data_IF_284473053029
#
_entry.id   IF_284473053029
#
_cell.length_a   1.000
_cell.length_b   1.000
_cell.length_c   1.000
_cell.angle_alpha   90.00
_cell.angle_beta   90.00
_cell.angle_gamma   90.00
#
_symmetry.space_group_name_H-M   'P 1'
#
loop_
_entity.id
_entity.type
_entity.pdbx_description
1 polymer ?
#
# COMPACT_ATOMS: atom_id res chain seq x y z
N UNK A 1 45.50 42.24 -42.22
CA UNK A 1 44.37 42.75 -41.71
C UNK A 1 43.65 42.17 -40.72
N UNK A 2 43.80 42.60 -39.73
CA UNK A 2 43.68 42.04 -38.12
C UNK A 2 42.08 41.94 -38.31
N UNK A 3 41.01 41.02 -38.27
CA UNK A 3 40.00 40.83 -38.03
C UNK A 3 39.62 40.53 -36.05
N UNK A 4 39.37 41.58 -35.62
CA UNK A 4 38.34 41.95 -34.43
C UNK A 4 37.50 40.10 -33.76
N UNK A 5 38.10 39.78 -32.84
CA UNK A 5 36.83 39.32 -31.99
C UNK A 5 36.39 39.74 -30.74
N UNK A 6 35.94 40.24 -30.73
CA UNK A 6 35.17 40.63 -29.30
C UNK A 6 35.01 39.28 -29.02
N UNK A 7 35.45 38.87 -27.23
CA UNK A 7 34.46 37.91 -26.73
C UNK A 7 34.08 38.39 -25.15
N UNK A 8 32.42 38.32 -25.20
CA UNK A 8 31.30 38.97 -24.59
C UNK A 8 31.59 37.80 -23.55
N UNK A 9 32.25 37.53 -22.34
CA UNK A 9 32.41 36.84 -21.20
C UNK A 9 31.21 37.39 -20.46
N UNK A 10 29.66 36.52 -20.42
CA UNK A 10 28.61 36.59 -20.20
C UNK A 10 29.07 36.23 -18.42
N UNK A 11 29.40 37.07 -17.22
CA UNK A 11 29.28 36.53 -15.94
C UNK A 11 27.86 36.26 -15.52
N UNK A 12 27.77 34.85 -15.64
CA UNK A 12 26.50 34.69 -14.75
C UNK A 12 26.00 34.99 -13.71
N UNK A 13 25.71 35.65 -13.07
CA UNK A 13 25.26 35.69 -11.19
C UNK A 13 24.24 34.97 -11.23
N UNK A 14 24.65 33.46 -10.65
CA UNK A 14 23.69 32.68 -10.56
C UNK A 14 23.56 33.26 -8.67
N UNK A 15 22.10 34.15 -8.59
CA UNK A 15 21.81 34.02 -7.53
C UNK A 15 20.73 33.32 -7.14
N UNK A 16 22.02 32.36 -6.08
CA UNK A 16 21.60 31.41 -5.28
C UNK A 16 20.31 32.10 -4.56
N UNK A 17 19.08 32.09 -4.84
CA UNK A 17 18.00 32.48 -3.67
C UNK A 17 18.28 31.15 -2.77
N UNK A 18 18.28 31.25 -1.76
CA UNK A 18 18.78 30.24 -0.90
C UNK A 18 16.70 29.74 -0.80
N UNK A 19 16.67 28.26 -1.33
CA UNK A 19 15.77 27.11 -1.15
C UNK A 19 16.66 26.79 0.45
N UNK A 20 15.32 27.33 1.44
CA UNK A 20 15.42 26.71 2.51
C UNK A 20 15.53 24.70 2.06
N UNK A 21 16.14 24.40 2.59
CA UNK A 21 16.45 23.00 2.85
C UNK A 21 14.87 22.17 3.16
N UNK A 22 14.11 22.48 1.81
CA UNK A 22 12.27 22.00 2.51
C UNK A 22 12.72 20.16 3.28
N UNK A 23 13.14 20.04 4.04
CA UNK A 23 13.08 18.51 4.88
C UNK A 23 11.17 18.14 4.08
N UNK A 24 11.34 16.76 4.51
CA UNK A 24 10.19 15.93 4.02
C UNK A 24 8.85 16.82 4.96
N UNK A 25 7.46 16.81 3.80
CA UNK A 25 6.39 17.20 4.48
C UNK A 25 5.29 15.68 5.31
N UNK A 26 4.87 16.24 6.04
CA UNK A 26 4.35 15.10 6.93
C UNK A 26 3.49 14.54 6.29
N UNK A 27 3.57 13.04 5.99
CA UNK A 27 3.16 11.70 4.67
C UNK A 27 1.75 11.89 5.67
N UNK A 28 0.50 12.26 4.67
CA UNK A 28 -1.06 11.69 4.67
C UNK A 28 -0.64 10.25 5.33
N UNK A 29 -1.84 9.65 6.58
CA UNK A 29 -1.50 8.40 7.19
C UNK A 29 -0.83 8.10 8.39
N UNK A 30 0.29 9.24 8.90
CA UNK A 30 1.06 9.19 9.34
C UNK A 30 0.34 9.35 10.77
N UNK A 31 1.00 8.76 11.57
CA UNK A 31 1.00 8.92 12.72
C UNK A 31 2.32 9.75 14.06
N UNK A 32 1.62 10.33 14.84
CA UNK A 32 2.40 11.11 15.90
C UNK A 32 2.58 10.52 17.07
N UNK A 33 4.05 10.24 17.63
CA UNK A 33 4.42 10.02 19.07
C UNK A 33 4.92 11.03 19.90
N UNK A 34 4.32 10.99 21.22
CA UNK A 34 4.72 12.04 21.89
C UNK A 34 6.56 11.74 22.23
N UNK A 35 7.23 12.50 22.04
CA UNK A 35 9.07 12.33 21.94
C UNK A 35 8.94 12.73 23.16
N UNK A 36 8.44 13.94 23.28
CA UNK A 36 9.33 14.93 24.80
C UNK A 36 8.17 16.30 24.80
N UNK A 37 7.88 16.71 26.04
CA UNK A 37 7.19 18.10 26.41
C UNK A 37 8.40 18.83 27.01
N UNK A 38 8.14 19.98 26.87
CA UNK A 38 9.20 21.52 26.78
C UNK A 38 7.93 22.05 27.89
N UNK A 39 8.89 22.27 29.08
CA UNK A 39 8.03 23.41 30.03
C UNK A 39 8.45 24.75 29.47
N UNK A 40 7.52 25.15 29.74
CA UNK A 40 7.39 27.13 29.47
C UNK A 40 7.79 27.74 30.56
N UNK A 41 8.79 28.51 30.56
CA UNK A 41 9.31 28.91 31.85
C UNK A 41 8.46 30.57 31.59
N UNK A 42 7.36 30.66 32.47
CA UNK A 42 6.49 31.88 32.61
C UNK A 42 5.11 32.13 32.19
N UNK A 43 4.78 33.03 32.08
CA UNK A 43 3.14 33.14 31.52
C UNK A 43 2.82 32.95 29.99
N UNK A 44 1.58 32.42 29.90
CA UNK A 44 1.22 31.18 28.61
C UNK A 44 1.96 31.56 27.26
N UNK A 45 2.25 30.46 26.57
CA UNK A 45 2.86 30.56 25.46
C UNK A 45 1.42 31.13 24.57
N UNK A 46 2.00 32.04 23.53
CA UNK A 46 0.71 32.29 22.37
C UNK A 46 1.10 31.76 21.05
N UNK A 47 2.14 31.91 20.44
CA UNK A 47 2.40 31.55 19.48
C UNK A 47 4.15 31.02 19.60
N UNK A 48 4.41 29.96 18.80
CA UNK A 48 5.00 29.54 17.92
C UNK A 48 5.93 29.20 17.00
N UNK A 49 7.05 29.00 16.66
CA UNK A 49 7.63 29.10 15.23
C UNK A 49 9.12 28.96 15.55
N UNK A 50 9.23 27.54 13.83
CA UNK A 50 10.57 27.32 14.06
C UNK A 50 11.05 28.41 13.23
N UNK A 51 12.12 28.49 13.66
CA UNK A 51 12.79 29.54 12.95
C UNK A 51 14.58 29.79 12.60
N UNK A 52 15.45 29.07 12.01
CA UNK A 52 17.18 29.05 11.54
C UNK A 52 17.22 28.19 12.52
N UNK A 53 16.60 27.09 12.53
CA UNK A 53 16.84 25.65 13.24
C UNK A 53 16.71 26.17 14.63
N UNK A 54 16.28 26.79 15.65
CA UNK A 54 16.16 27.02 16.89
C UNK A 54 13.97 27.72 16.91
N UNK A 55 13.66 26.54 18.36
CA UNK A 55 12.59 27.38 18.54
C UNK A 55 12.30 28.68 19.02
N UNK A 56 10.92 29.37 18.61
CA UNK A 56 10.95 30.25 18.97
C UNK A 56 9.59 30.40 19.58
N UNK A 57 9.30 31.20 20.60
CA UNK A 57 7.42 31.59 21.14
C UNK A 57 7.87 32.35 22.05
N UNK A 58 6.63 33.27 21.67
CA UNK A 58 5.89 34.40 22.12
C UNK A 58 5.16 34.35 23.12
N UNK A 59 4.83 34.85 24.44
CA UNK A 59 3.68 35.34 25.26
C UNK A 59 3.08 36.56 25.50
N UNK A 60 1.72 36.17 25.72
CA UNK A 60 0.79 37.51 25.65
C UNK A 60 1.04 38.91 26.23
N UNK A 61 1.92 39.29 27.03
CA UNK A 61 2.73 40.06 27.35
C UNK A 61 4.27 40.73 26.63
N UNK A 62 4.18 40.19 25.61
CA UNK A 62 5.01 40.36 24.73
C UNK A 62 6.63 39.77 24.78
N UNK A 63 7.08 39.46 25.49
CA UNK A 63 8.32 38.74 25.67
C UNK A 63 8.91 37.60 24.57
N UNK A 64 9.44 37.81 23.38
CA UNK A 64 10.20 36.93 22.71
C UNK A 64 11.11 35.93 23.20
N UNK A 65 10.94 34.64 23.34
CA UNK A 65 11.92 33.84 23.53
C UNK A 65 12.53 32.69 22.67
N UNK A 66 13.82 32.46 22.10
CA UNK A 66 14.44 31.69 21.97
C UNK A 66 14.71 30.08 22.08
N UNK A 67 14.14 29.19 22.28
CA UNK A 67 14.48 27.87 23.21
C UNK A 67 15.28 26.79 22.22
N UNK A 68 15.81 26.06 23.14
CA UNK A 68 16.49 24.98 22.42
C UNK A 68 15.49 24.10 22.40
N UNK A 69 15.25 23.37 21.12
CA UNK A 69 14.62 22.56 20.74
C UNK A 69 14.51 21.30 21.75
N UNK A 70 15.77 20.70 21.82
CA UNK A 70 16.22 19.27 23.06
C UNK A 70 15.80 19.64 23.89
N UNK A 71 16.11 20.47 24.90
CA UNK A 71 16.15 20.84 26.30
C UNK A 71 15.37 21.87 26.85
N UNK A 72 14.71 22.88 26.18
CA UNK A 72 13.91 23.81 26.66
C UNK A 72 14.34 24.75 27.25
N UNK A 73 15.59 24.90 27.19
CA UNK A 73 16.61 25.83 27.96
C UNK A 73 16.20 27.25 27.22
N UNK A 74 16.06 28.36 27.59
CA UNK A 74 16.27 29.86 27.07
C UNK A 74 17.87 30.28 26.61
N UNK A 75 17.76 30.35 25.31
CA UNK A 75 18.86 31.02 24.78
C UNK A 75 18.95 32.07 24.85
N UNK A 76 17.45 33.05 24.40
CA UNK A 76 17.86 34.33 24.67
C UNK A 76 16.35 34.79 25.01
N UNK A 77 15.99 36.13 25.12
CA UNK A 77 15.03 36.81 25.37
C UNK A 77 14.68 38.30 25.35
N UNK A 78 13.83 38.40 24.09
CA UNK A 78 13.63 40.02 24.23
C UNK A 78 12.22 40.22 24.49
N UNK A 79 12.39 41.43 25.18
CA UNK A 79 10.60 42.25 25.70
C UNK A 79 10.23 43.15 24.18
N UNK A 80 9.16 43.04 23.70
CA UNK A 80 8.32 43.53 22.45
C UNK A 80 7.38 44.96 23.41
N UNK A 81 7.82 46.07 22.31
CA UNK A 81 6.65 47.10 22.93
C UNK A 81 5.50 47.18 22.97
N UNK A 82 5.31 46.23 22.59
CA UNK A 82 3.40 45.53 22.39
C UNK A 82 3.04 44.68 23.35
N UNK A 83 1.72 44.57 23.43
CA UNK A 83 1.14 43.85 24.49
C UNK A 83 0.04 43.39 23.59
N UNK A 84 -0.59 41.75 23.75
CA UNK A 84 -1.77 41.36 22.95
C UNK A 84 -0.87 40.60 21.95
N UNK A 85 -0.08 39.74 22.10
CA UNK A 85 0.24 39.06 21.25
C UNK A 85 -0.18 38.05 20.75
N UNK A 86 -0.54 37.21 19.81
CA UNK A 86 -0.99 35.73 19.63
C UNK A 86 -0.34 35.03 18.64
N UNK A 87 0.11 35.04 17.27
CA UNK A 87 0.92 34.05 16.57
C UNK A 87 1.94 35.03 16.44
N UNK A 88 2.68 33.40 15.84
CA UNK A 88 4.21 33.62 15.33
C UNK A 88 4.30 32.95 14.11
N UNK A 89 5.20 32.91 13.07
CA UNK A 89 5.04 32.58 12.07
C UNK A 89 6.56 32.57 11.34
N UNK A 90 7.33 31.98 10.53
CA UNK A 90 8.20 32.66 10.02
C UNK A 90 8.29 31.98 8.74
N UNK A 91 9.23 33.08 7.72
CA UNK A 91 9.67 32.47 6.08
C UNK A 91 10.75 32.47 5.40
N UNK A 92 11.62 31.62 7.03
CA UNK A 92 13.00 31.05 6.77
C UNK A 92 13.75 32.34 7.12
N UNK A 93 13.71 33.65 6.94
CA UNK A 93 14.48 34.67 6.66
C UNK A 93 14.18 35.88 7.94
N UNK A 94 12.57 36.04 7.71
CA UNK A 94 12.38 36.95 8.74
C UNK A 94 11.56 35.97 9.98
N UNK A 95 10.99 36.77 10.86
CA UNK A 95 9.99 36.47 11.78
C UNK A 95 8.94 37.00 12.00
N UNK A 96 7.77 36.53 11.90
CA UNK A 96 6.32 37.50 11.94
C UNK A 96 5.45 37.26 13.04
N UNK A 97 4.75 38.38 13.56
CA UNK A 97 3.82 38.15 14.39
C UNK A 97 2.00 38.55 14.50
N UNK A 98 1.53 38.45 15.14
CA UNK A 98 0.14 38.86 15.07
C UNK A 98 0.08 39.29 16.87
N UNK A 99 -0.47 40.99 16.56
CA UNK A 99 -1.06 41.68 17.87
C UNK A 99 -2.36 42.37 17.24
N UNK A 100 -2.82 42.55 18.57
CA UNK A 100 -4.12 43.33 18.54
C UNK A 100 -3.88 44.41 19.41
N UNK A 101 -3.61 45.65 18.99
CA UNK A 101 -3.63 46.94 19.49
C UNK A 101 -5.04 47.59 20.14
N UNK A 102 -6.24 47.08 19.81
CA UNK A 102 -7.16 47.52 20.55
C UNK A 102 -8.78 47.44 19.54
N UNK A 103 -8.50 46.20 19.14
CA UNK A 103 -9.67 45.51 18.14
C UNK A 103 -9.90 45.27 16.88
N UNK A 104 -8.69 44.94 16.33
CA UNK A 104 -7.97 44.98 14.77
C UNK A 104 -6.31 44.35 14.81
N UNK A 105 -6.36 43.36 14.73
CA UNK A 105 -5.02 42.51 14.28
C UNK A 105 -4.19 42.96 13.21
N UNK A 106 -3.31 43.18 13.90
CA UNK A 106 -1.94 43.16 12.81
C UNK A 106 -0.55 42.40 12.86
N UNK A 107 -0.42 42.15 11.49
CA UNK A 107 0.98 41.57 11.35
C UNK A 107 2.05 42.31 11.07
N UNK A 108 3.15 41.89 11.76
CA UNK A 108 4.59 42.73 11.64
C UNK A 108 5.39 41.45 11.46
N UNK A 109 6.50 42.11 10.61
CA UNK A 109 7.77 41.53 10.79
C UNK A 109 8.45 42.03 12.32
N UNK A 110 9.10 41.07 12.83
CA UNK A 110 9.64 41.68 14.56
C UNK A 110 11.27 41.55 14.15
N UNK A 111 11.79 40.18 13.38
CA UNK A 111 12.75 39.70 13.03
C UNK A 111 13.17 39.56 11.88
N UNK A 112 13.61 40.97 11.07
CA UNK A 112 14.24 42.03 11.31
C UNK A 112 13.07 42.90 11.35
N UNK A 113 13.05 44.06 12.32
CA UNK A 113 11.57 44.76 12.36
C UNK A 113 11.49 45.14 11.27
N UNK A 114 9.93 45.32 10.75
CA UNK A 114 9.52 45.71 9.64
C UNK A 114 8.41 46.36 9.69
N UNK A 115 7.13 47.10 9.05
CA UNK A 115 6.07 47.64 9.56
C UNK A 115 5.00 46.66 8.96
N UNK A 116 4.19 47.35 10.05
CA UNK A 116 2.62 46.35 10.19
C UNK A 116 1.48 46.86 9.33
N UNK A 117 0.98 45.73 9.10
CA UNK A 117 -0.37 45.74 8.29
C UNK A 117 -1.73 45.45 8.98
N UNK A 118 -2.87 45.37 8.63
CA UNK A 118 -3.88 44.91 9.46
C UNK A 118 -4.70 43.81 8.61
N UNK A 119 -5.40 43.02 9.24
CA UNK A 119 -6.12 41.61 8.95
C UNK A 119 -7.18 42.59 8.48
N UNK A 120 -7.89 41.88 7.79
CA UNK A 120 -9.38 42.06 7.46
C UNK A 120 -10.41 41.99 8.67
N UNK A 121 -9.82 41.40 9.81
CA UNK A 121 -10.66 40.77 10.80
C UNK A 121 -9.20 41.14 11.92
N UNK A 122 -10.30 40.64 13.48
CA UNK A 122 -9.31 40.64 14.54
C UNK A 122 -9.48 39.33 14.96
N UNK A 123 -10.03 37.55 14.04
CA UNK A 123 -9.67 36.77 14.99
C UNK A 123 -8.61 35.91 14.70
N UNK A 124 -7.46 36.54 14.13
CA UNK A 124 -6.37 36.25 14.09
C UNK A 124 -5.29 35.56 14.86
N UNK A 125 -5.29 34.37 15.02
CA UNK A 125 -4.96 33.71 16.51
C UNK A 125 -3.63 33.03 16.26
N UNK A 126 -3.39 32.55 15.20
CA UNK A 126 -1.50 31.82 15.01
C UNK A 126 -1.35 32.34 12.68
N UNK A 127 -0.18 32.08 13.15
CA UNK A 127 0.21 32.25 11.06
C UNK A 127 1.08 31.82 10.89
N UNK A 128 1.75 31.23 9.48
CA UNK A 128 2.46 30.74 8.93
C UNK A 128 3.10 31.45 7.31
N UNK A 129 3.89 30.99 7.02
CA UNK A 129 4.20 31.69 5.74
C UNK A 129 4.30 30.51 4.71
N UNK A 130 3.54 30.71 3.57
CA UNK A 130 3.66 29.69 2.44
C UNK A 130 3.54 30.72 1.01
N UNK A 131 4.65 30.07 0.10
CA UNK A 131 4.73 30.85 -1.39
C UNK A 131 4.54 32.13 -1.56
N UNK A 132 5.62 32.92 -0.76
CA UNK A 132 4.75 34.50 -0.41
C UNK A 132 4.03 35.34 0.13
N UNK A 133 3.40 34.29 0.98
CA UNK A 133 2.32 35.31 1.52
C UNK A 133 2.27 34.32 3.14
N UNK A 134 1.55 35.08 3.80
CA UNK A 134 1.19 34.71 5.34
C UNK A 134 0.12 34.23 5.26
N UNK A 135 -0.31 32.87 5.79
CA UNK A 135 -1.56 32.32 5.82
C UNK A 135 -1.89 32.54 8.00
N UNK A 136 -3.22 32.38 8.01
CA UNK A 136 -3.45 32.33 9.59
C UNK A 136 -4.75 31.97 9.77
N UNK A 137 -4.86 31.78 10.67
CA UNK A 137 -6.20 30.82 11.67
C UNK A 137 -6.93 31.67 11.83
N UNK A 138 -7.85 32.25 11.69
CA UNK A 138 -9.22 33.07 11.32
C UNK A 138 -10.46 32.68 12.84
N UNK A 139 -9.45 32.64 13.95
CA UNK A 139 -10.93 31.95 15.05
C UNK A 139 -12.28 32.31 15.84
N UNK A 140 -12.61 33.55 15.27
CA UNK A 140 -13.71 33.83 14.99
C UNK A 140 -14.71 33.97 14.30
N UNK A 141 -14.22 33.82 12.83
CA UNK A 141 -14.99 33.54 11.99
C UNK A 141 -14.89 32.25 11.34
N UNK A 142 -13.93 31.43 11.69
CA UNK A 142 -13.92 29.97 11.04
C UNK A 142 -13.23 29.73 9.72
N UNK A 143 -12.29 30.69 9.60
CA UNK A 143 -11.57 31.03 8.09
C UNK A 143 -9.94 31.10 8.03
N UNK A 144 -9.38 30.21 7.32
CA UNK A 144 -8.16 30.21 6.99
C UNK A 144 -7.62 31.20 6.03
N UNK A 145 -7.23 31.96 6.14
CA UNK A 145 -6.92 33.20 5.14
C UNK A 145 -5.27 33.16 4.55
N UNK A 146 -4.98 33.48 3.39
CA UNK A 146 -3.62 33.55 3.09
C UNK A 146 -3.73 35.47 2.77
N UNK A 147 -3.01 36.07 3.14
CA UNK A 147 -2.52 37.38 2.70
C UNK A 147 -1.02 37.79 2.38
N UNK A 148 -1.04 38.66 1.37
CA UNK A 148 0.12 39.41 0.97
C UNK A 148 0.93 39.72 1.77
N UNK A 149 2.23 39.86 2.06
CA UNK A 149 3.04 40.45 3.37
C UNK A 149 3.04 42.05 3.39
N UNK A 150 2.07 42.70 2.28
CA UNK A 150 1.53 44.06 2.62
C UNK A 150 0.24 44.47 2.61
N UNK A 151 -0.43 43.38 2.86
CA UNK A 151 -2.03 42.94 3.44
C UNK A 151 -3.03 42.99 2.22
N UNK A 152 -2.77 42.41 1.33
CA UNK A 152 -3.69 42.47 -0.15
C UNK A 152 -4.47 40.97 0.31
N UNK A 153 -5.13 40.59 0.32
CA UNK A 153 -6.07 39.20 -0.05
C UNK A 153 -5.90 38.85 -0.93
N UNK A 154 -5.26 37.54 -0.86
CA UNK A 154 -4.53 36.18 -1.74
C UNK A 154 -5.40 34.79 -2.11
N UNK A 155 -6.11 33.94 -1.21
CA UNK A 155 -6.83 33.43 -0.69
C UNK A 155 -7.74 33.07 0.82
N UNK A 156 -9.14 32.21 0.47
CA UNK A 156 -9.56 32.30 1.72
C UNK A 156 -10.02 30.97 1.60
N UNK A 157 -10.35 30.14 2.56
CA UNK A 157 -11.40 28.91 2.55
C UNK A 157 -11.69 28.81 4.05
N UNK A 158 -12.83 27.80 4.11
CA UNK A 158 -13.77 27.74 5.42
C UNK A 158 -12.20 26.47 5.83
N UNK A 159 -12.76 26.50 7.50
CA UNK A 159 -11.98 25.90 8.59
C UNK A 159 -12.99 24.49 8.65
N UNK A 160 -12.27 23.08 8.40
CA UNK A 160 -12.64 22.24 9.11
C UNK A 160 -13.64 22.25 9.83
N UNK A 161 -14.99 21.48 9.79
CA UNK A 161 -15.59 21.20 11.08
C UNK A 161 -16.39 22.33 11.47
N UNK A 162 -15.66 23.59 11.05
CA UNK A 162 -15.96 24.86 12.17
C UNK A 162 -17.29 25.10 12.77
N UNK A 163 -17.20 25.01 14.26
CA UNK A 163 -18.06 25.73 15.56
C UNK A 163 -17.46 26.91 16.11
N UNK A 164 -18.88 27.89 15.86
CA UNK A 164 -18.20 29.09 16.88
C UNK A 164 -18.02 28.68 18.39
N UNK A 165 -18.62 27.94 18.93
CA UNK A 165 -18.59 27.93 20.56
C UNK A 165 -17.36 25.91 20.81
N UNK A 166 -17.26 25.50 19.73
CA UNK A 166 -16.49 23.90 20.20
C UNK A 166 -15.90 23.62 18.91
N UNK A 167 -15.55 24.16 18.32
CA UNK A 167 -14.28 23.97 17.08
C UNK A 167 -13.80 25.11 16.21
N UNK A 168 -12.85 25.43 16.81
CA UNK A 168 -12.45 27.14 16.27
C UNK A 168 -10.88 27.31 15.91
N UNK A 169 -10.69 27.25 14.87
CA UNK A 169 -8.57 27.44 14.30
C UNK A 169 -8.21 28.00 15.04
N UNK A 170 -7.21 27.26 15.66
CA UNK A 170 -6.14 28.13 16.41
C UNK A 170 -4.59 28.03 15.97
N UNK A 171 -3.92 27.36 16.10
CA UNK A 171 -2.52 26.81 15.61
C UNK A 171 -2.59 26.57 13.71
N UNK A 172 -1.77 26.93 13.12
CA UNK A 172 -1.19 27.23 11.83
C UNK A 172 0.11 26.97 11.49
N UNK A 173 0.43 25.51 10.34
CA UNK A 173 2.21 25.94 10.23
C UNK A 173 1.70 25.11 8.81
N UNK A 174 3.03 25.44 8.12
CA UNK A 174 3.53 24.83 7.12
C UNK A 174 4.51 24.16 7.18
N UNK A 175 3.82 23.14 6.58
CA UNK A 175 5.31 21.44 6.63
C UNK A 175 6.00 21.25 5.52
N UNK A 176 5.91 22.56 4.41
CA UNK A 176 6.58 21.84 2.93
C UNK A 176 5.10 21.33 1.84
N UNK A 177 4.30 20.99 2.71
CA UNK A 177 2.99 20.73 1.48
C UNK A 177 1.91 21.08 1.62
N UNK A 178 1.75 20.99 2.78
CA UNK A 178 0.11 21.01 3.26
C UNK A 178 0.36 22.53 4.78
N UNK A 179 -0.60 22.84 4.32
CA UNK A 179 -1.10 23.98 5.89
C UNK A 179 -1.88 22.83 6.47
N UNK A 180 -0.81 23.09 8.10
CA UNK A 180 -1.19 22.11 9.17
C UNK A 180 -2.47 23.29 10.26
N UNK A 181 -3.87 22.30 10.22
CA UNK A 181 -4.39 23.55 11.49
C UNK A 181 -4.79 22.43 12.76
N UNK A 182 -5.05 23.04 13.42
CA UNK A 182 -5.34 22.66 14.63
C UNK A 182 -6.55 23.36 15.06
N UNK A 183 -7.93 22.73 15.67
CA UNK A 183 -8.74 23.69 15.94
C UNK A 183 -8.98 23.47 17.30
N UNK A 184 -8.99 24.71 18.40
CA UNK A 184 -9.72 24.15 20.07
C UNK A 184 -10.55 23.54 19.60
N UNK A 185 -10.38 22.75 20.85
CA UNK A 185 -11.66 21.97 21.24
C UNK A 185 -11.86 20.70 21.10
N UNK A 186 -10.76 20.70 19.93
CA UNK A 186 -10.63 19.26 18.93
C UNK A 186 -9.14 18.78 19.03
N UNK A 187 -9.13 17.04 19.29
CA UNK A 187 -7.49 16.35 19.16
C UNK A 187 -7.80 16.26 17.72
N UNK A 188 -7.75 17.30 17.11
CA UNK A 188 -7.10 16.51 15.65
C UNK A 188 -6.41 17.43 15.21
N UNK A 189 -5.46 16.99 13.92
CA UNK A 189 -4.51 17.98 13.27
C UNK A 189 -4.80 17.85 11.66
N UNK A 190 -5.26 18.78 10.78
CA UNK A 190 -5.69 18.83 9.56
C UNK A 190 -4.88 18.88 8.70
N UNK A 191 -3.98 18.30 7.90
CA UNK A 191 -3.55 18.63 6.77
C UNK A 191 -4.63 19.35 5.24
N UNK A 192 -4.22 20.08 5.10
CA UNK A 192 -4.69 21.19 4.23
C UNK A 192 -4.11 21.38 3.02
N UNK A 193 -4.44 21.32 1.72
CA UNK A 193 -4.27 21.42 0.20
C UNK A 193 -4.30 23.30 0.30
N UNK A 194 -3.34 23.83 0.38
CA UNK A 194 -2.99 25.30 0.36
C UNK A 194 -3.44 26.11 -1.26
N UNK A 195 -3.67 25.18 -2.23
CA UNK A 195 -4.40 25.38 -3.47
C UNK A 195 -6.12 25.51 -4.05
N UNK A 196 -6.64 24.77 -2.69
CA UNK A 196 -7.74 24.36 -2.65
C UNK A 196 -8.67 24.74 -1.26
N UNK A 197 -7.85 24.37 -0.30
CA UNK A 197 -8.17 24.37 1.00
C UNK A 197 -8.97 23.34 1.31
N UNK A 198 -9.01 22.03 0.40
CA UNK A 198 -9.59 20.56 1.37
C UNK A 198 -8.69 20.09 1.94
N UNK A 199 -9.29 19.68 3.04
CA UNK A 199 -8.54 18.47 3.86
C UNK A 199 -8.15 17.35 3.34
N UNK A 200 -6.87 17.27 2.93
CA UNK A 200 -6.31 16.02 2.32
C UNK A 200 -6.42 14.91 3.67
N UNK A 201 -5.89 15.21 4.59
CA UNK A 201 -6.13 14.03 5.76
C UNK A 201 -6.21 14.73 6.61
N UNK A 202 -6.57 13.96 8.36
CA UNK A 202 -6.59 14.40 9.19
C UNK A 202 -6.01 13.18 10.65
N UNK A 203 -4.79 13.69 11.51
CA UNK A 203 -3.85 12.99 12.24
C UNK A 203 -5.13 13.09 13.55
N UNK A 204 -5.55 11.76 14.60
CA UNK A 204 -5.96 11.70 15.57
C UNK A 204 -4.88 12.25 16.88
N UNK A 205 -4.82 13.54 17.76
CA UNK A 205 -4.19 13.61 18.51
C UNK A 205 -5.11 13.05 19.76
N UNK A 206 -5.85 12.71 20.35
CA UNK A 206 -6.77 12.18 21.09
C UNK A 206 -6.30 11.33 22.44
N UNK A 207 -5.13 11.01 22.11
CA UNK A 207 -4.11 10.53 22.77
C UNK A 207 -3.11 11.12 23.77
N UNK A 208 -3.62 12.52 23.45
CA UNK A 208 -2.57 13.76 24.28
C UNK A 208 -3.40 14.48 24.82
N UNK A 209 -4.90 14.32 24.51
CA UNK A 209 -5.59 15.18 25.29
C UNK A 209 -5.24 17.13 25.50
N UNK A 210 -4.33 17.67 24.36
CA UNK A 210 -4.50 19.00 24.94
C UNK A 210 -5.51 19.93 24.35
N UNK A 211 -5.84 20.63 25.01
CA UNK A 211 -6.41 22.29 24.71
C UNK A 211 -5.56 22.66 23.75
N UNK A 212 -4.96 21.97 23.01
CA UNK A 212 -3.86 22.80 21.61
C UNK A 212 -4.53 23.58 21.50
N UNK A 213 -4.02 25.37 22.06
CA UNK A 213 -5.11 26.58 22.15
C UNK A 213 -3.90 27.65 21.69
N UNK A 214 -2.53 27.39 21.13
CA UNK A 214 -1.81 28.57 21.04
C UNK A 214 -1.32 28.61 19.71
N UNK A 215 -0.11 27.72 19.42
CA UNK A 215 0.35 27.85 17.95
C UNK A 215 1.07 25.96 17.52
N UNK A 216 1.24 26.22 16.09
CA UNK A 216 2.05 25.08 15.60
C UNK A 216 3.69 25.59 15.20
N UNK A 217 4.63 24.59 15.30
CA UNK A 217 6.02 24.65 14.68
C UNK A 217 6.19 23.14 13.82
N UNK A 218 7.04 23.25 13.11
CA UNK A 218 7.00 22.33 11.92
C UNK A 218 8.89 22.73 11.87
N UNK A 219 9.73 21.42 12.15
CA UNK A 219 10.95 21.23 11.77
C UNK A 219 11.23 20.13 10.92
N UNK A 220 11.52 20.32 9.95
CA UNK A 220 11.82 19.37 8.30
C UNK A 220 12.74 18.52 8.51
N UNK A 221 13.91 19.03 9.22
CA UNK A 221 15.10 18.29 9.29
C UNK A 221 14.87 17.31 10.32
N UNK A 222 14.59 17.32 11.84
CA UNK A 222 13.85 16.27 12.54
C UNK A 222 12.66 15.62 12.62
N UNK A 223 11.58 15.76 11.54
CA UNK A 223 10.45 15.36 11.20
C UNK A 223 9.37 15.35 12.78
N UNK A 224 9.81 16.24 13.55
CA UNK A 224 8.66 17.00 14.86
C UNK A 224 8.57 18.04 14.34
N UNK A 225 7.11 17.99 14.40
CA UNK A 225 5.92 19.05 15.01
C UNK A 225 5.70 19.38 16.48
N UNK A 226 6.09 20.49 16.89
CA UNK A 226 5.71 21.17 17.72
C UNK A 226 3.99 21.79 18.14
N UNK A 227 4.10 21.58 19.07
CA UNK A 227 2.15 21.98 19.17
C UNK A 227 2.17 22.80 20.65
N UNK A 228 2.09 23.88 20.81
CA UNK A 228 2.02 24.43 22.14
C UNK A 228 0.49 24.58 22.68
N UNK A 229 0.27 24.36 24.17
CA UNK A 229 -0.42 24.93 24.75
C UNK A 229 -0.28 25.82 25.78
N UNK A 230 -0.76 26.30 26.28
CA UNK A 230 -1.05 27.20 27.48
C UNK A 230 0.23 27.30 28.14
N UNK A 231 0.86 26.16 28.66
CA UNK A 231 2.02 25.91 29.90
C UNK A 231 3.19 25.48 29.22
N UNK A 232 2.84 24.34 28.08
CA UNK A 232 3.85 23.51 27.74
C UNK A 232 4.14 23.31 26.24
N UNK A 233 4.89 22.85 25.58
CA UNK A 233 5.12 22.16 23.99
C UNK A 233 4.94 21.19 24.11
N UNK A 234 4.71 20.20 23.49
CA UNK A 234 4.69 19.00 23.16
C UNK A 234 5.59 18.90 21.89
N UNK A 235 6.05 18.09 21.83
CA UNK A 235 7.35 17.25 20.47
C UNK A 235 6.87 16.32 20.22
N UNK A 236 6.10 15.80 19.00
CA UNK A 236 5.62 14.98 18.05
C UNK A 236 6.65 14.17 17.37
N UNK A 237 7.17 13.36 17.35
CA UNK A 237 7.52 12.55 16.13
C UNK A 237 6.72 12.31 15.30
N UNK A 238 6.82 12.20 13.84
CA UNK A 238 6.25 11.56 12.78
C UNK A 238 6.67 10.39 12.61
N UNK A 239 5.57 8.78 13.11
CA UNK A 239 5.86 7.41 12.85
C UNK A 239 5.41 7.52 11.22
N UNK A 240 6.33 7.50 9.56
CA UNK A 240 5.47 7.20 8.68
C UNK A 240 4.81 5.66 8.41
N UNK A 241 3.24 5.50 7.86
CA UNK A 241 3.32 3.88 7.62
C UNK A 241 4.34 3.74 7.22
N UNK A 242 4.10 2.14 7.38
CA UNK A 242 5.29 1.20 6.01
C UNK A 242 4.63 -0.25 6.09
N UNK A 243 4.54 -0.72 5.37
CA UNK A 243 3.72 -2.03 4.71
C UNK A 243 5.28 -2.54 4.57
N UNK A 244 5.41 -3.93 4.75
CA UNK A 244 6.35 -4.76 4.56
C UNK A 244 5.82 -6.14 4.21
N UNK A 245 5.73 -6.65 2.89
CA UNK A 245 5.16 -8.38 2.79
C UNK A 245 6.24 -9.05 2.96
N UNK A 246 5.96 -9.97 3.70
CA UNK A 246 7.16 -11.15 4.49
C UNK A 246 6.83 -12.54 3.25
N UNK A 247 5.53 -12.41 3.37
CA UNK A 247 5.40 -13.83 2.39
C UNK A 247 4.19 -13.48 1.11
N UNK A 248 4.07 -13.88 0.20
CA UNK A 248 5.50 -14.64 -0.45
C UNK A 248 7.15 -13.47 -0.67
N UNK A 249 7.34 -14.47 -0.76
CA UNK A 249 8.79 -13.78 -1.09
C UNK A 249 9.76 -13.81 -2.58
N UNK A 250 10.37 -12.87 -2.77
CA UNK A 250 10.59 -13.47 -4.33
C UNK A 250 10.97 -15.04 -4.72
N UNK A 251 10.63 -15.44 -5.56
CA UNK A 251 11.10 -16.91 -5.95
C UNK A 251 10.41 -17.85 -5.45
N UNK A 252 9.28 -17.84 -4.51
CA UNK A 252 8.53 -18.59 -3.94
C UNK A 252 7.69 -19.38 -5.05
N UNK A 253 7.54 -20.49 -4.97
CA UNK A 253 6.71 -21.42 -5.73
C UNK A 253 5.27 -21.60 -4.79
N UNK A 254 4.21 -21.46 -5.49
CA UNK A 254 2.68 -21.53 -4.97
C UNK A 254 2.22 -21.92 -6.08
N UNK A 255 1.59 -23.57 -5.46
CA UNK A 255 0.99 -24.49 -6.34
C UNK A 255 -0.79 -24.36 -6.02
N UNK A 256 -1.10 -24.06 -7.20
CA UNK A 256 -2.94 -23.27 -7.88
C UNK A 256 -3.33 -24.87 -6.90
N UNK A 257 -5.16 -23.60 -6.72
CA UNK A 257 -5.71 -24.62 -5.26
C UNK A 257 -4.91 -24.45 -4.08
N UNK A 258 -3.73 -25.01 -3.69
CA UNK A 258 -4.04 -25.06 -2.62
C UNK A 258 -3.84 -23.40 -1.54
N UNK A 259 -3.98 -23.42 -0.64
CA UNK A 259 -4.11 -22.27 0.54
C UNK A 259 -2.53 -21.75 0.73
N UNK A 260 -2.18 -20.73 0.56
CA UNK A 260 -1.28 -20.13 0.70
C UNK A 260 -1.05 -18.93 1.74
N UNK A 261 -0.33 -18.69 2.55
CA UNK A 261 0.02 -17.74 3.16
C UNK A 261 0.19 -16.07 3.59
N UNK A 262 -0.36 -15.00 2.67
CA UNK A 262 0.42 -14.15 2.69
C UNK A 262 0.15 -13.40 4.14
N UNK A 263 1.54 -13.22 4.15
CA UNK A 263 2.41 -12.33 5.38
C UNK A 263 3.21 -11.17 5.38
N UNK A 264 2.74 -10.08 6.26
CA UNK A 264 3.01 -8.77 6.45
C UNK A 264 3.57 -8.05 7.68
N UNK A 265 4.31 -7.48 7.62
CA UNK A 265 4.73 -6.23 8.84
C UNK A 265 3.77 -5.09 8.47
N UNK A 266 3.52 -3.91 9.65
CA UNK A 266 2.85 -2.66 9.55
C UNK A 266 3.75 -1.71 10.65
N UNK A 267 3.69 -0.35 10.38
CA UNK A 267 4.30 0.40 11.60
C UNK A 267 3.68 1.49 11.26
N UNK A 268 3.24 2.31 11.86
CA UNK A 268 2.21 3.61 11.72
C UNK A 268 1.09 3.43 11.12
N UNK A 269 0.25 2.40 11.66
CA UNK A 269 -1.01 2.04 11.12
C UNK A 269 -1.82 1.55 12.12
N UNK A 270 -2.69 2.41 12.80
CA UNK A 270 -3.39 2.11 13.69
C UNK A 270 -5.05 1.56 13.43
N UNK A 271 -5.88 2.13 12.27
CA UNK A 271 -6.90 1.56 11.70
C UNK A 271 -6.93 1.21 10.35
N UNK A 272 -6.16 -0.08 10.29
CA UNK A 272 -5.96 -0.59 8.32
C UNK A 272 -7.14 -0.83 7.83
N UNK A 273 -7.31 -0.62 6.78
CA UNK A 273 -8.21 -1.30 6.03
C UNK A 273 -7.22 -1.78 4.59
N UNK A 274 -6.93 -3.35 4.47
CA UNK A 274 -6.32 -4.05 4.17
C UNK A 274 -6.97 -4.34 3.06
N UNK A 275 -6.58 -3.92 1.26
CA UNK A 275 -6.72 -4.84 0.07
C UNK A 275 -5.61 -5.21 -0.37
N UNK A 276 -5.75 -6.54 -1.33
CA UNK A 276 -5.00 -7.17 -1.84
C UNK A 276 -4.97 -7.42 -3.02
N UNK A 277 -4.04 -7.17 -3.91
CA UNK A 277 -4.31 -7.22 -5.62
C UNK A 277 -3.27 -8.35 -5.81
N UNK A 278 -3.72 -8.87 -6.92
CA UNK A 278 -2.71 -10.05 -7.60
C UNK A 278 -2.32 -8.68 -9.43
N UNK A 279 -1.02 -8.99 -9.37
CA UNK A 279 -0.21 -8.46 -10.95
C UNK A 279 -0.12 -10.02 -11.73
N UNK A 280 0.23 -9.42 -12.82
CA UNK A 280 0.90 -10.33 -13.69
C UNK A 280 1.13 -9.43 -14.90
N UNK A 281 2.75 -10.52 -15.03
CA UNK A 281 3.39 -10.35 -16.31
C UNK A 281 4.77 -9.48 -16.12
N UNK A 282 5.17 -9.56 -17.36
CA UNK A 282 6.76 -8.36 -16.82
C UNK A 282 6.61 -7.02 -16.39
N UNK A 283 5.30 -6.28 -16.52
CA UNK A 283 5.20 -4.93 -16.49
C UNK A 283 4.59 -5.27 -15.24
N UNK A 284 4.29 -5.98 -14.61
CA UNK A 284 3.10 -5.82 -13.14
C UNK A 284 1.45 -5.74 -13.01
N UNK A 285 0.67 -5.97 -14.44
CA UNK A 285 -0.37 -5.42 -14.98
C UNK A 285 -1.42 -5.73 -13.80
N UNK A 286 -2.30 -5.47 -13.53
CA UNK A 286 -2.77 -5.47 -12.80
C UNK A 286 -4.06 -6.98 -13.38
N UNK A 287 -4.10 -7.56 -12.69
CA UNK A 287 -5.02 -8.95 -12.86
C UNK A 287 -6.32 -9.04 -12.35
N UNK A 288 -6.38 -8.87 -11.06
CA UNK A 288 -7.60 -8.95 -10.00
C UNK A 288 -7.17 -8.38 -8.43
N UNK A 289 -8.32 -7.86 -7.57
CA UNK A 289 -8.43 -7.93 -6.40
C UNK A 289 -8.63 -9.25 -5.72
N UNK A 290 -7.91 -9.53 -4.90
CA UNK A 290 -8.11 -10.49 -3.73
C UNK A 290 -8.79 -10.46 -2.76
N UNK A 291 -9.60 -11.52 -1.61
CA UNK A 291 -10.25 -10.61 -0.68
C UNK A 291 -9.86 -11.99 0.41
N UNK A 292 -8.94 -11.98 0.87
CA UNK A 292 -8.36 -13.06 1.92
C UNK A 292 -9.04 -12.12 3.27
N UNK A 293 -9.30 -12.65 4.50
CA UNK A 293 -9.45 -12.32 5.46
C UNK A 293 -8.23 -11.84 6.36
N UNK A 294 -7.76 -10.90 6.90
CA UNK A 294 -6.30 -10.41 7.30
C UNK A 294 -6.56 -11.00 8.85
N UNK A 295 -6.03 -11.12 9.65
CA UNK A 295 -5.36 -11.49 10.64
C UNK A 295 -4.23 -10.59 11.50
N UNK A 296 -4.74 -10.11 12.79
CA UNK A 296 -3.47 -9.61 13.39
C UNK A 296 -2.91 -10.23 14.67
N UNK A 297 -1.80 -10.62 14.37
CA UNK A 297 -0.90 -11.36 15.41
C UNK A 297 -0.23 -10.41 16.49
N UNK A 298 -0.05 -9.54 16.37
CA UNK A 298 0.26 -8.31 17.54
C UNK A 298 1.33 -7.78 17.13
N UNK A 299 1.90 -6.93 17.64
CA UNK A 299 3.17 -6.28 17.02
C UNK A 299 3.61 -5.95 15.88
N UNK A 300 2.31 -5.33 15.16
CA UNK A 300 2.35 -4.98 13.35
C UNK A 300 2.58 -6.32 12.77
N UNK A 301 2.36 -7.55 13.24
CA UNK A 301 2.23 -8.95 12.48
C UNK A 301 1.11 -9.30 11.64
N UNK A 302 1.03 -9.29 11.12
CA UNK A 302 -0.32 -9.75 10.60
C UNK A 302 -0.11 -10.99 9.03
N UNK A 303 -1.13 -11.96 9.15
CA UNK A 303 -1.19 -12.81 7.53
C UNK A 303 -2.86 -12.58 7.24
N UNK A 304 -3.23 -13.51 6.48
CA UNK A 304 -4.20 -13.62 5.68
C UNK A 304 -4.02 -14.80 4.63
N UNK A 305 -5.27 -15.69 4.86
CA UNK A 305 -4.82 -17.48 3.91
C UNK A 305 -5.27 -17.15 2.74
N UNK A 306 -5.01 -17.09 1.26
CA UNK A 306 -5.23 -17.26 -0.02
C UNK A 306 -5.47 -18.59 -0.66
N UNK A 307 -6.55 -19.22 -1.12
CA UNK A 307 -6.73 -20.34 -1.66
C UNK A 307 -5.99 -19.66 -3.11
N UNK A 308 -4.76 -20.22 -3.76
CA UNK A 308 -4.17 -19.94 -4.80
C UNK A 308 -5.37 -20.48 -6.16
N UNK A 309 -6.50 -19.15 -6.83
CA UNK A 309 -6.80 -19.79 -7.95
C UNK A 309 -6.60 -20.05 -9.25
N UNK A 310 -7.55 -21.35 -9.63
CA UNK A 310 -6.89 -22.77 -10.31
C UNK A 310 -6.95 -22.62 -11.69
N UNK A 311 -7.26 -20.71 -11.99
CA UNK A 311 -7.66 -20.57 -13.28
C UNK A 311 -6.47 -19.56 -13.96
N UNK A 312 -5.36 -19.44 -13.12
CA UNK A 312 -3.70 -18.75 -12.76
C UNK A 312 -3.10 -19.55 -13.78
N UNK A 313 -2.44 -18.90 -14.75
CA UNK A 313 -1.15 -19.98 -16.04
C UNK A 313 -0.04 -20.01 -14.64
N UNK A 314 0.65 -21.21 -15.01
CA UNK A 314 2.06 -21.14 -14.78
C UNK A 314 3.02 -20.18 -15.30
N UNK A 315 3.36 -19.39 -14.65
CA UNK A 315 4.19 -18.59 -14.60
C UNK A 315 4.95 -18.37 -13.34
N UNK A 316 5.90 -17.41 -13.65
CA UNK A 316 7.32 -16.38 -12.36
C UNK A 316 7.12 -15.13 -12.61
N UNK A 317 5.80 -14.45 -13.17
CA UNK A 317 5.53 -13.13 -13.04
C UNK A 317 4.11 -12.50 -12.72
N UNK A 318 4.25 -12.99 -10.77
CA UNK A 318 2.80 -12.57 -10.23
C UNK A 318 3.80 -11.76 -8.86
N UNK A 319 2.95 -11.08 -8.59
CA UNK A 319 3.41 -10.36 -7.27
C UNK A 319 2.32 -9.99 -6.42
N UNK A 320 2.16 -9.76 -5.36
CA UNK A 320 0.88 -9.30 -4.70
C UNK A 320 1.04 -8.24 -4.11
N UNK A 321 0.49 -7.28 -4.24
CA UNK A 321 0.43 -5.94 -3.05
C UNK A 321 -0.66 -5.82 -2.26
N UNK A 322 0.22 -5.56 -0.78
CA UNK A 322 -0.35 -5.60 0.17
C UNK A 322 -0.65 -3.92 0.41
N UNK A 323 -1.65 -3.48 0.41
CA UNK A 323 -2.06 -2.01 0.66
C UNK A 323 -2.98 -1.38 1.73
N UNK A 324 -2.55 -0.60 2.01
CA UNK A 324 -3.87 -0.31 3.47
C UNK A 324 -4.57 1.30 2.99
N UNK A 325 -5.95 1.03 2.39
CA UNK A 325 -6.70 2.23 1.64
C UNK A 325 -6.32 3.31 2.76
N UNK A 326 -6.40 3.25 4.39
CA UNK A 326 -6.55 4.64 4.62
C UNK A 326 -5.26 5.01 4.75
N UNK A 327 -3.85 4.81 5.31
CA UNK A 327 -2.82 5.45 4.33
C UNK A 327 -2.55 5.51 3.70
N UNK A 328 -2.99 4.82 2.55
CA UNK A 328 -2.59 4.44 0.93
C UNK A 328 -1.48 3.93 1.10
N UNK A 329 -0.28 3.92 1.82
CA UNK A 329 0.87 3.01 1.84
C UNK A 329 0.83 1.49 1.66
N UNK A 330 1.63 1.19 0.55
CA UNK A 330 1.89 -0.37 -0.35
C UNK A 330 2.86 -1.04 0.03
N UNK A 331 2.99 -2.28 -0.35
CA UNK A 331 4.24 -2.80 -0.86
C UNK A 331 4.28 -4.15 -1.90
N UNK A 332 5.11 -4.44 -2.19
CA UNK A 332 4.57 -5.57 -3.47
C UNK A 332 5.78 -6.64 -3.14
N UNK A 333 5.23 -7.90 -3.31
CA UNK A 333 5.75 -8.96 -2.93
C UNK A 333 7.36 -9.23 -3.44
N UNK A 334 7.53 -8.38 -4.72
CA UNK A 334 8.39 -9.21 -5.76
C UNK A 334 7.72 -10.34 -6.09
N UNK A 335 8.44 -10.39 -7.42
CA UNK A 335 7.99 -11.95 -8.15
C UNK A 335 8.33 -13.26 -7.91
N UNK A 336 7.04 -13.74 -7.74
CA UNK A 336 6.54 -15.43 -7.26
C UNK A 336 6.13 -15.93 -8.37
N UNK A 337 6.29 -17.43 -8.15
CA UNK A 337 5.69 -18.52 -8.76
C UNK A 337 4.70 -19.15 -8.88
N UNK A 338 3.50 -18.70 -9.72
CA UNK A 338 2.61 -20.29 -9.54
C UNK A 338 2.92 -21.19 -10.88
N UNK A 339 2.96 -22.45 -9.94
CA UNK A 339 2.70 -23.93 -10.48
C UNK A 339 1.50 -24.16 -10.99
N UNK A 340 1.50 -24.97 -12.49
CA UNK A 340 0.11 -25.50 -12.26
C UNK A 340 0.60 -27.20 -11.36
N UNK A 341 -0.69 -27.83 -11.18
CA UNK A 341 -0.54 -29.57 -10.53
C UNK A 341 0.14 -30.30 -11.69
N UNK A 342 0.61 -31.35 -11.18
CA UNK A 342 1.33 -32.82 -11.97
C UNK A 342 0.31 -33.41 -12.34
N UNK A 343 -0.37 -34.36 -13.12
CA UNK A 343 -1.26 -35.12 -13.32
C UNK A 343 -0.07 -36.92 -14.15
N UNK A 344 -0.22 -37.18 -13.65
CA UNK A 344 0.76 -38.92 -13.92
C UNK A 344 -0.20 -39.88 -14.00
N UNK A 345 -0.36 -40.41 -15.49
CA UNK A 345 -1.99 -41.00 -15.66
C UNK A 345 -1.40 -42.89 -15.92
N UNK A 346 -1.22 -43.40 -14.28
CA UNK A 346 -0.44 -44.72 -14.40
C UNK A 346 -1.50 -46.13 -14.85
N UNK A 347 -2.50 -45.71 -15.15
CA UNK A 347 -3.53 -46.53 -16.11
C UNK A 347 -4.41 -46.24 -16.80
N UNK A 348 -4.80 -46.45 -18.14
CA UNK A 348 -4.68 -47.29 -18.85
C UNK A 348 -2.77 -47.81 -19.41
N UNK A 349 -1.94 -48.72 -19.22
CA UNK A 349 -0.98 -49.46 -19.30
C UNK A 349 -0.82 -49.28 -21.12
N UNK A 350 0.41 -48.81 -21.29
CA UNK A 350 0.91 -49.07 -22.91
C UNK A 350 0.26 -50.54 -23.38
N UNK A 351 -0.27 -50.62 -24.70
CA UNK A 351 -0.68 -52.02 -24.95
C UNK A 351 -1.09 -52.64 -24.13
N UNK A 352 -2.37 -52.11 -23.23
CA UNK A 352 -2.64 -52.82 -22.42
C UNK A 352 -3.91 -53.32 -23.19
N UNK A 353 -4.54 -54.50 -23.26
CA UNK A 353 -5.72 -55.54 -24.50
C UNK A 353 -6.98 -54.89 -23.02
N UNK A 354 -7.95 -54.04 -23.31
CA UNK A 354 -9.08 -54.31 -22.88
C UNK A 354 -10.53 -54.71 -23.57
N UNK A 355 -11.28 -55.49 -22.85
CA UNK A 355 -12.33 -55.92 -23.30
C UNK A 355 -13.53 -55.29 -23.48
N UNK A 356 -14.15 -55.02 -24.44
CA UNK A 356 -15.74 -54.40 -24.72
C UNK A 356 -16.34 -55.08 -23.70
N UNK A 357 -17.39 -54.48 -22.91
CA UNK A 357 -18.34 -54.20 -21.83
C UNK A 357 -17.43 -55.24 -20.30
N UNK A 358 -16.14 -54.45 -20.33
CA UNK A 358 -15.84 -55.09 -19.08
C UNK A 358 -14.81 -53.29 -18.44
N UNK A 359 -14.60 -53.29 -17.13
CA UNK A 359 -14.53 -51.82 -16.31
C UNK A 359 -12.94 -52.07 -16.57
N UNK A 360 -12.66 -50.40 -16.92
CA UNK A 360 -11.00 -50.39 -17.30
C UNK A 360 -11.02 -49.31 -15.88
N UNK A 361 -10.19 -49.71 -15.35
CA UNK A 361 -9.88 -49.10 -13.66
C UNK A 361 -8.70 -48.10 -14.25
N UNK A 362 -9.16 -46.52 -14.41
CA UNK A 362 -7.92 -45.62 -14.95
C UNK A 362 -7.63 -45.17 -13.56
N UNK A 363 -6.05 -45.28 -13.13
CA UNK A 363 -5.77 -44.63 -12.51
C UNK A 363 -4.38 -43.29 -12.68
N UNK A 364 -4.46 -42.51 -11.99
CA UNK A 364 -3.35 -41.07 -11.64
C UNK A 364 -2.91 -40.75 -10.46
N UNK A 365 -2.05 -40.09 -10.40
CA UNK A 365 -0.99 -39.52 -9.57
C UNK A 365 -1.73 -38.20 -9.01
N UNK A 366 -1.32 -37.44 -8.19
CA UNK A 366 -1.48 -35.57 -8.98
C UNK A 366 -0.96 -35.18 -7.42
N UNK A 367 -0.29 -33.91 -7.41
CA UNK A 367 0.26 -33.22 -6.55
C UNK A 367 -0.53 -31.86 -6.10
N UNK A 368 -0.78 -31.67 -5.10
CA UNK A 368 -1.77 -30.46 -4.66
C UNK A 368 -3.00 -30.72 -3.60
N UNK A 369 -3.43 -29.72 -3.01
CA UNK A 369 -4.60 -29.20 -1.92
C UNK A 369 -5.81 -29.38 -2.70
N UNK A 370 -6.87 -29.67 -1.97
CA UNK A 370 -8.08 -29.72 -2.26
C UNK A 370 -8.76 -30.88 -3.64
N UNK A 371 -9.85 -31.29 -3.47
CA UNK A 371 -10.19 -32.09 -4.10
C UNK A 371 -10.66 -31.64 -5.60
N UNK A 372 -9.57 -32.12 -6.83
CA UNK A 372 -9.87 -31.45 -8.31
C UNK A 372 -11.20 -32.16 -8.68
N UNK A 373 -11.46 -31.01 -9.37
CA UNK A 373 -13.07 -31.29 -10.62
C UNK A 373 -12.51 -32.24 -11.74
N UNK A 374 -12.40 -33.71 -11.97
CA UNK A 374 -11.72 -34.12 -12.72
C UNK A 374 -12.93 -34.38 -14.06
N UNK A 375 -12.37 -34.27 -15.25
CA UNK A 375 -12.83 -34.72 -16.38
C UNK A 375 -11.66 -35.38 -17.11
N UNK A 376 -12.76 -36.44 -17.84
CA UNK A 376 -11.99 -37.38 -18.72
C UNK A 376 -12.57 -37.77 -19.70
N UNK A 377 -11.77 -37.74 -20.92
CA UNK A 377 -11.84 -38.24 -22.20
C UNK A 377 -11.44 -39.38 -22.67
N UNK A 378 -11.97 -39.65 -24.26
CA UNK A 378 -10.99 -40.97 -24.77
C UNK A 378 -11.01 -40.46 -26.05
N UNK A 379 -10.07 -40.63 -26.38
CA UNK A 379 -9.25 -40.01 -27.46
C UNK A 379 -9.20 -41.48 -28.76
N UNK A 380 -8.72 -41.94 -30.14
CA UNK A 380 -8.56 -42.52 -30.99
C UNK A 380 -7.84 -42.01 -31.93
N UNK A 381 -6.30 -42.51 -31.82
CA UNK A 381 -5.67 -41.49 -32.92
C UNK A 381 -5.62 -40.43 -32.82
N UNK A 382 -5.38 -39.71 -31.80
CA UNK A 382 -5.11 -38.39 -31.25
C UNK A 382 -6.87 -37.83 -31.18
N UNK A 383 -8.04 -38.25 -31.99
CA UNK A 383 -9.18 -37.66 -31.91
C UNK A 383 -9.67 -37.83 -30.96
N UNK A 384 -10.89 -36.88 -30.48
CA UNK A 384 -11.62 -37.13 -29.33
C UNK A 384 -12.79 -38.06 -29.83
N UNK A 385 -13.34 -39.06 -29.03
CA UNK A 385 -14.56 -39.80 -29.07
C UNK A 385 -15.34 -39.50 -28.69
N UNK A 386 -15.46 -39.66 -26.86
CA UNK A 386 -16.52 -39.20 -26.12
C UNK A 386 -15.81 -38.97 -25.25
N UNK A 387 -16.64 -38.14 -24.33
CA UNK A 387 -16.47 -37.64 -22.56
C UNK A 387 -17.09 -38.72 -21.82
N UNK A 388 -16.22 -39.49 -20.55
CA UNK A 388 -16.50 -40.11 -20.06
C UNK A 388 -16.74 -39.56 -18.64
N UNK A 389 -17.52 -40.23 -18.21
CA UNK A 389 -18.44 -39.80 -16.66
C UNK A 389 -17.98 -40.93 -15.43
N UNK A 390 -16.96 -41.04 -15.62
CA UNK A 390 -16.11 -42.04 -13.99
C UNK A 390 -16.59 -41.62 -13.09
N UNK A 391 -16.65 -42.23 -11.77
CA UNK A 391 -16.77 -41.60 -10.25
C UNK A 391 -15.27 -41.62 -10.09
N UNK A 392 -14.61 -40.68 -9.75
CA UNK A 392 -13.39 -40.64 -8.77
C UNK A 392 -13.72 -40.92 -7.69
N UNK A 393 -12.10 -41.97 -6.97
CA UNK A 393 -12.07 -42.03 -5.81
C UNK A 393 -10.97 -41.54 -5.02
N UNK A 394 -10.73 -40.95 -3.99
CA UNK A 394 -9.71 -40.84 -3.67
C UNK A 394 -9.00 -42.26 -2.84
N UNK A 395 -7.85 -42.33 -3.40
CA UNK A 395 -6.89 -43.51 -2.60
C UNK A 395 -5.79 -42.84 -1.53
N UNK A 396 -6.08 -41.70 -1.50
CA UNK A 396 -5.24 -41.03 -0.60
C UNK A 396 -3.57 -40.31 -1.15
N UNK A 397 -2.85 -39.70 -0.91
CA UNK A 397 -1.46 -39.28 -0.72
C UNK A 397 -1.46 -39.18 -2.51
N UNK A 398 -2.47 -38.57 -2.86
CA UNK A 398 -2.28 -38.00 -4.33
C UNK A 398 -2.85 -38.81 -5.36
N UNK A 399 -2.93 -40.25 -4.64
CA UNK A 399 -3.51 -41.23 -5.66
C UNK A 399 -4.83 -41.28 -5.80
N UNK A 400 -5.44 -41.38 -6.76
CA UNK A 400 -6.99 -41.82 -7.86
C UNK A 400 -7.18 -42.44 -8.63
N UNK A 401 -8.00 -43.12 -8.35
CA UNK A 401 -8.70 -44.41 -9.16
C UNK A 401 -10.41 -43.74 -9.55
N UNK A 402 -10.55 -44.25 -11.31
CA UNK A 402 -12.14 -43.85 -11.11
C UNK A 402 -11.95 -45.43 -12.59
N UNK A 403 -13.32 -46.09 -11.77
CA UNK A 403 -13.74 -47.35 -13.03
C UNK A 403 -14.55 -47.01 -13.82
N UNK A 404 -14.19 -46.72 -15.35
CA UNK A 404 -15.03 -46.79 -16.31
C UNK A 404 -15.71 -48.20 -17.09
N UNK A 405 -16.47 -48.28 -17.73
CA UNK A 405 -17.33 -49.33 -17.94
C UNK A 405 -17.35 -49.31 -19.18
N UNK A 406 -16.10 -50.25 -20.35
CA UNK A 406 -16.16 -49.93 -21.75
C UNK A 406 -17.38 -50.14 -22.56
N UNK A 407 -17.43 -49.73 -23.33
CA UNK A 407 -18.97 -49.59 -24.41
C UNK A 407 -18.74 -50.73 -25.39
N UNK A 408 -19.92 -51.47 -25.22
CA UNK A 408 -19.84 -53.00 -26.41
C UNK A 408 -19.64 -52.05 -27.60
N UNK A 409 -20.10 -51.33 -27.80
CA UNK A 409 -20.09 -50.71 -29.39
C UNK A 409 -19.25 -49.72 -29.93
N UNK A 410 -18.04 -49.58 -28.89
CA UNK A 410 -16.61 -49.40 -29.65
C UNK A 410 -15.95 -49.94 -30.33
N UNK A 411 -15.54 -49.46 -31.44
CA UNK A 411 -15.14 -49.77 -32.72
C UNK A 411 -13.47 -50.65 -32.27
N UNK A 412 -13.26 -51.88 -32.69
CA UNK A 412 -11.92 -52.37 -32.30
C UNK A 412 -10.70 -50.98 -32.55
N UNK A 413 -9.97 -51.03 -32.00
CA UNK A 413 -8.82 -50.37 -31.94
C UNK A 413 -7.41 -51.06 -30.81
N UNK A 414 -6.16 -50.18 -31.26
CA UNK A 414 -5.11 -50.35 -29.91
C UNK A 414 -4.28 -48.87 -30.50
N UNK A 415 -5.04 -47.68 -30.28
CA UNK A 415 -4.68 -46.55 -30.65
C UNK A 415 -5.57 -45.27 -29.85
N UNK A 416 -6.38 -46.13 -28.57
CA UNK A 416 -6.97 -45.44 -27.53
C UNK A 416 -6.46 -44.88 -26.50
N UNK A 417 -6.39 -43.29 -26.13
CA UNK A 417 -6.28 -42.57 -25.25
C UNK A 417 -6.95 -42.23 -24.09
N UNK A 418 -6.82 -42.30 -22.79
CA UNK A 418 -7.71 -41.67 -21.72
C UNK A 418 -6.99 -40.13 -21.34
N UNK A 419 -7.90 -39.66 -21.61
CA UNK A 419 -7.20 -37.67 -20.80
C UNK A 419 -7.66 -37.85 -19.90
N UNK A 420 -7.27 -37.56 -19.07
CA UNK A 420 -7.49 -37.18 -17.47
C UNK A 420 -7.08 -35.48 -17.28
N UNK A 421 -8.03 -34.65 -16.56
CA UNK A 421 -7.82 -33.26 -16.65
C UNK A 421 -8.59 -32.38 -15.58
N UNK A 422 -8.28 -31.69 -14.90
CA UNK A 422 -9.39 -30.75 -14.09
C UNK A 422 -9.16 -29.54 -14.48
N UNK A 423 -9.76 -28.49 -13.48
CA UNK A 423 -10.54 -27.37 -13.84
C UNK A 423 -9.07 -26.50 -13.94
N UNK A 424 -7.57 -27.11 -13.94
CA UNK A 424 -6.16 -25.99 -13.53
C UNK A 424 -6.17 -25.72 -14.61
N UNK A 425 -4.44 -24.92 -14.86
CA UNK A 425 -3.77 -24.63 -16.14
C UNK A 425 -3.34 -25.97 -16.55
N UNK A 426 -3.85 -27.42 -16.01
CA UNK A 426 -2.71 -28.34 -16.91
C UNK A 426 -2.99 -28.45 -18.05
N UNK A 427 -1.80 -28.23 -18.76
CA UNK A 427 -2.37 -28.74 -20.76
C UNK A 427 -2.75 -30.54 -20.70
N UNK A 428 -4.05 -30.79 -21.38
CA UNK A 428 -4.26 -32.58 -21.52
C UNK A 428 -3.38 -33.41 -21.10
N UNK A 429 -3.57 -34.43 -20.65
CA UNK A 429 -2.69 -35.58 -20.17
C UNK A 429 -3.57 -36.83 -20.22
N UNK A 430 -2.54 -37.28 -21.66
CA UNK A 430 -2.90 -38.43 -21.75
C UNK A 430 -2.44 -39.65 -21.04
N UNK A 431 -3.42 -40.65 -21.00
CA UNK A 431 -2.75 -42.07 -20.90
C UNK A 431 -1.29 -42.75 -22.02
N UNK A 432 -0.92 -43.40 -21.63
CA UNK A 432 -0.18 -44.42 -22.78
C UNK A 432 -1.43 -44.95 -23.75
N UNK A 433 -1.13 -45.50 -25.22
CA UNK A 433 -1.86 -46.23 -26.15
C UNK A 433 -2.33 -47.39 -25.28
N UNK A 434 -3.62 -47.79 -25.56
CA UNK A 434 -3.93 -48.78 -25.33
C UNK A 434 -4.93 -49.89 -26.05
N UNK A 435 -6.16 -50.88 -26.61
CA UNK A 435 -6.40 -51.39 -27.19
C UNK A 435 -7.43 -51.78 -26.55
N UNK A 436 -9.02 -51.89 -27.24
CA UNK A 436 -10.34 -52.02 -26.82
C UNK A 436 -10.42 -52.95 -28.17
N UNK A 437 -10.81 -54.20 -27.77
CA UNK A 437 -11.39 -54.95 -28.74
C UNK A 437 -12.73 -55.88 -27.93
N UNK A 438 -13.42 -56.88 -29.24
CA UNK A 438 -14.39 -57.43 -28.62
C UNK A 438 -13.62 -58.57 -28.01
N UNK A 439 -12.70 -59.35 -28.29
CA UNK A 439 -12.64 -60.69 -28.02
C UNK A 439 -11.13 -60.56 -27.44
N UNK A 440 -10.61 -61.02 -26.16
CA UNK A 440 -9.30 -61.59 -25.48
C UNK A 440 -8.92 -62.64 -26.21
N UNK A 441 -8.19 -63.04 -26.71
CA UNK A 441 -7.74 -64.51 -26.38
C UNK A 441 -6.34 -64.20 -25.56
N UNK A 442 -6.82 -64.89 -24.14
CA UNK A 442 -5.61 -65.37 -23.41
C UNK A 442 -4.81 -66.13 -24.14
N UNK A 443 -3.87 -65.72 -24.61
CA UNK A 443 -2.59 -66.21 -24.80
C UNK A 443 -1.68 -66.02 -24.04
N UNK A 444 -1.08 -66.96 -22.91
CA UNK A 444 -0.60 -67.15 -22.10
C UNK A 444 0.85 -66.33 -21.77
N UNK A 445 0.18 -64.93 -20.63
CA UNK A 445 1.16 -64.26 -20.20
C UNK A 445 2.51 -64.56 -19.26
N UNK A 446 2.65 -65.75 -19.73
CA UNK A 446 3.96 -66.34 -18.96
C UNK A 446 4.99 -65.88 -20.02
N UNK A 447 5.99 -65.78 -20.23
CA UNK A 447 6.89 -65.58 -20.95
C UNK A 447 7.83 -66.38 -20.93
N UNK A 448 7.52 -67.84 -21.93
CA UNK A 448 8.26 -68.87 -22.53
C UNK A 448 7.62 -70.22 -23.04
N UNK A 449 6.76 -69.80 -24.21
CA UNK A 449 7.09 -71.07 -25.44
C UNK A 449 5.73 -70.09 -26.66
N UNK A 450 6.65 -70.69 -27.35
CA UNK A 450 6.10 -70.62 -28.97
C UNK A 450 5.45 -71.39 -29.21
N UNK A 451 4.32 -71.23 -29.58
CA UNK A 451 3.21 -71.60 -30.59
C UNK A 451 3.10 -70.95 -31.84
N UNK A 452 3.72 -71.40 -32.79
CA UNK A 452 3.26 -70.96 -34.28
C UNK A 452 3.38 -69.44 -34.37
N UNK A 453 4.74 -69.20 -33.98
CA UNK A 453 5.47 -68.19 -34.84
C UNK A 453 4.67 -66.78 -34.96
N UNK A 454 4.09 -66.31 -34.86
CA UNK A 454 3.32 -65.22 -34.85
C UNK A 454 3.53 -63.95 -34.05
N UNK A 455 4.34 -62.98 -34.47
CA UNK A 455 4.61 -61.69 -33.09
C UNK A 455 2.82 -60.96 -33.03
N UNK A 456 2.88 -60.48 -31.81
CA UNK A 456 1.75 -60.04 -31.49
C UNK A 456 0.99 -58.75 -32.27
N UNK A 457 2.03 -58.27 -33.37
CA UNK A 457 2.03 -57.40 -34.51
C UNK A 457 0.58 -58.06 -35.73
N UNK A 458 1.64 -59.29 -35.94
CA UNK A 458 0.70 -60.51 -36.91
C UNK A 458 -0.53 -60.88 -36.28
N UNK A 459 -1.32 -61.37 -35.35
CA UNK A 459 -2.09 -61.12 -34.80
C UNK A 459 -3.45 -60.08 -34.78
N UNK A 460 -2.70 -59.13 -34.22
CA UNK A 460 -3.39 -57.57 -34.14
C UNK A 460 -3.99 -57.53 -35.71
N UNK A 461 -2.84 -57.66 -36.97
CA UNK A 461 -3.15 -57.30 -37.84
C UNK A 461 -4.19 -58.41 -38.49
N UNK A 462 -4.08 -59.61 -38.15
CA UNK A 462 -5.15 -60.96 -38.34
C UNK A 462 -6.33 -60.42 -37.75
N UNK A 463 -6.52 -59.52 -36.62
CA UNK A 463 -7.84 -59.53 -36.03
C UNK A 463 -8.49 -58.75 -36.49
N UNK A 464 -8.03 -57.71 -37.29
CA UNK A 464 -8.62 -56.33 -37.50
C UNK A 464 -8.55 -56.19 -38.76
N UNK A 465 -8.90 -57.54 -39.44
CA UNK A 465 -9.08 -57.68 -40.81
C UNK A 465 -8.97 -56.53 -42.74
N UNK A 466 -8.65 -56.52 -43.15
CA UNK A 466 -8.87 -55.32 -43.97
C UNK A 466 -10.24 -54.88 -43.84
#
# INVERSE_FOLDING_TARGET
>A
MYRNQIVFVAALVLSASAASALGDPIPCGSELELVRTLMFPGDYAHGIAWHQGELWIVNGSGVLRRIDPLTGEVLATTSLSETTHNGLGSDGASLFMSYDPGGNTLFRSVIPSGPSFATPTSGARDLTHEGGGLWYADFDEGKIVKMSTTGGLLAQYPSPDWNPLENRPSGIEWDGEHLLLTNHDRNTLYLIRPGDGVVDCEIDLSAFNPTIAAGLAWDPASMQLYAADNEEVYVFGVVSPVVNIVTPAPGDQMLEGCVSRIRWTSTGISNPDWKFFLNQGPEMTFLRQLFPTPVNEGNGNWYADWTVDTDLLDDCYYDIVVKDDSTVTDDHSGHFCITCRTIDIARPMARQVVQKGCNLSIRWQTQGCQPPNWKFFLDKNGVFQEQLQPIPIDEGNGNWRADWNVPANLIDGVDYSIVVKDDSCVTDRHSAEFAILDTIILGDMNGDASVDGMDVQQFVTAAIGN
#
